data_IF_415518096962
#
_entry.id   IF_415518096962
#
_cell.length_a   1.000
_cell.length_b   1.000
_cell.length_c   1.000
_cell.angle_alpha   90.00
_cell.angle_beta   90.00
_cell.angle_gamma   90.00
#
_symmetry.space_group_name_H-M   'P 1'
#
loop_
_entity.id
_entity.type
_entity.pdbx_description
1 polymer ?
#
# COMPACT_ATOMS: atom_id res chain seq x y z
N UNK A 1 35.41 -44.60 -50.23
CA UNK A 1 34.22 -43.81 -49.84
C UNK A 1 33.13 -43.34 -48.85
N UNK A 2 33.55 -44.94 -47.97
CA UNK A 2 32.35 -45.39 -46.53
C UNK A 2 32.88 -43.73 -45.40
N UNK A 3 34.25 -43.58 -45.52
CA UNK A 3 34.57 -42.69 -44.38
C UNK A 3 33.81 -41.37 -44.19
N UNK A 4 33.53 -40.68 -45.77
CA UNK A 4 32.83 -39.48 -45.96
C UNK A 4 31.61 -39.54 -45.52
N UNK A 5 30.60 -41.16 -46.24
CA UNK A 5 29.59 -40.98 -45.67
C UNK A 5 28.81 -40.44 -44.05
N UNK A 6 29.61 -41.47 -43.02
CA UNK A 6 29.99 -40.41 -41.30
C UNK A 6 30.00 -39.26 -41.47
N UNK A 7 31.13 -38.94 -42.11
CA UNK A 7 31.67 -37.55 -41.73
C UNK A 7 30.45 -36.09 -41.69
N UNK A 8 29.73 -36.23 -42.86
CA UNK A 8 28.25 -35.60 -43.01
C UNK A 8 27.05 -35.68 -41.83
N UNK A 9 26.82 -36.56 -41.43
CA UNK A 9 26.08 -36.76 -39.95
C UNK A 9 26.61 -35.94 -39.21
N UNK A 10 27.94 -36.29 -39.07
CA UNK A 10 28.75 -36.18 -37.66
C UNK A 10 29.17 -34.42 -37.20
N UNK A 11 29.34 -34.28 -38.57
CA UNK A 11 29.13 -32.24 -38.25
C UNK A 11 27.74 -31.85 -38.59
N UNK A 12 27.26 -32.33 -39.25
CA UNK A 12 25.55 -31.92 -38.91
C UNK A 12 24.96 -32.01 -37.26
N UNK A 13 25.08 -32.90 -36.61
CA UNK A 13 25.14 -33.31 -35.19
C UNK A 13 26.29 -31.92 -34.29
N UNK A 14 27.88 -31.88 -34.60
CA UNK A 14 28.15 -31.03 -34.23
C UNK A 14 27.75 -29.56 -34.69
N UNK A 15 27.12 -29.28 -35.67
CA UNK A 15 26.64 -28.02 -35.72
C UNK A 15 25.36 -27.59 -35.03
N UNK A 16 24.74 -28.72 -34.70
CA UNK A 16 23.06 -28.79 -34.17
C UNK A 16 23.51 -28.28 -32.86
N UNK A 17 24.56 -29.13 -32.13
CA UNK A 17 24.85 -29.24 -31.11
C UNK A 17 25.31 -27.46 -30.51
N UNK A 18 26.45 -27.25 -31.66
CA UNK A 18 26.87 -25.88 -31.44
C UNK A 18 25.79 -24.56 -31.35
N UNK A 19 24.85 -24.51 -32.04
CA UNK A 19 23.55 -23.72 -32.51
C UNK A 19 22.63 -24.00 -31.11
N UNK A 20 22.94 -24.90 -30.51
CA UNK A 20 21.90 -25.24 -29.16
C UNK A 20 22.68 -24.61 -27.88
N UNK A 21 23.76 -24.18 -28.02
CA UNK A 21 24.82 -23.90 -27.03
C UNK A 21 24.55 -22.12 -26.61
N UNK A 22 24.38 -21.40 -27.67
CA UNK A 22 24.56 -20.18 -27.84
C UNK A 22 23.24 -19.83 -27.53
N UNK A 23 22.70 -18.77 -26.30
CA UNK A 23 21.22 -18.52 -26.22
C UNK A 23 21.82 -16.45 -26.00
N UNK A 24 20.19 -15.47 -26.40
CA UNK A 24 20.34 -14.25 -26.13
C UNK A 24 19.75 -14.02 -25.15
N UNK A 25 20.12 -13.26 -24.56
CA UNK A 25 19.49 -12.27 -23.19
C UNK A 25 18.96 -11.04 -23.65
N UNK A 26 17.96 -11.00 -23.47
CA UNK A 26 17.07 -9.36 -23.54
C UNK A 26 17.30 -8.74 -22.33
N UNK A 27 17.06 -6.85 -22.76
CA UNK A 27 17.08 -6.00 -22.09
C UNK A 27 16.55 -6.15 -20.50
N UNK A 28 14.87 -6.76 -21.19
CA UNK A 28 13.83 -7.27 -19.91
C UNK A 28 14.28 -8.41 -19.27
N UNK A 29 15.02 -8.79 -19.73
CA UNK A 29 14.97 -10.30 -18.86
C UNK A 29 16.49 -10.43 -18.20
N UNK A 30 16.18 -11.22 -16.66
CA UNK A 30 18.03 -11.41 -15.96
C UNK A 30 17.98 -13.12 -16.26
N UNK A 31 19.00 -13.34 -16.81
CA UNK A 31 18.63 -15.24 -16.83
C UNK A 31 19.80 -15.69 -15.56
N UNK A 32 19.51 -16.97 -14.71
CA UNK A 32 20.55 -17.91 -14.41
C UNK A 32 20.80 -18.96 -15.42
N UNK A 33 21.78 -19.55 -15.70
CA UNK A 33 22.18 -20.50 -16.18
C UNK A 33 22.61 -21.61 -15.20
N UNK A 34 21.63 -23.09 -14.63
CA UNK A 34 21.62 -23.93 -13.57
C UNK A 34 22.17 -25.06 -14.83
N UNK A 35 23.49 -25.86 -13.55
CA UNK A 35 23.41 -27.12 -13.97
C UNK A 35 23.18 -28.12 -12.48
N UNK A 36 22.67 -28.99 -12.72
CA UNK A 36 22.01 -29.62 -12.11
C UNK A 36 21.36 -29.54 -11.19
N UNK A 37 20.65 -28.53 -11.55
CA UNK A 37 19.66 -27.44 -9.95
C UNK A 37 20.85 -26.36 -9.38
N UNK A 38 22.05 -26.41 -10.00
CA UNK A 38 22.73 -25.47 -9.12
C UNK A 38 22.90 -24.03 -9.66
N UNK A 39 22.77 -23.06 -9.68
CA UNK A 39 23.44 -21.40 -10.30
C UNK A 39 24.84 -21.82 -10.95
N UNK A 40 24.97 -21.54 -11.50
CA UNK A 40 26.59 -21.82 -12.11
C UNK A 40 27.03 -20.55 -12.67
N UNK A 41 26.07 -19.44 -13.59
CA UNK A 41 26.28 -18.38 -13.92
C UNK A 41 25.07 -17.55 -13.99
N UNK A 42 25.11 -16.46 -13.62
CA UNK A 42 24.10 -15.32 -13.64
C UNK A 42 24.41 -14.49 -15.00
N UNK A 43 23.54 -13.82 -15.80
CA UNK A 43 23.72 -13.20 -16.85
C UNK A 43 22.30 -11.87 -16.82
N UNK A 44 22.95 -10.91 -16.02
CA UNK A 44 21.81 -9.62 -15.85
C UNK A 44 21.94 -8.74 -17.21
N UNK A 45 23.12 -8.45 -17.95
CA UNK A 45 23.43 -7.76 -18.52
C UNK A 45 22.95 -8.36 -20.35
N UNK A 46 22.46 -7.30 -20.95
CA UNK A 46 21.69 -7.90 -22.26
C UNK A 46 22.99 -8.39 -23.15
N UNK A 47 22.89 -9.77 -24.35
CA UNK A 47 23.50 -10.08 -24.92
C UNK A 47 23.81 -11.36 -25.21
N UNK A 48 24.86 -11.88 -26.23
CA UNK A 48 24.87 -13.60 -26.21
C UNK A 48 25.54 -14.18 -24.97
N UNK A 49 24.95 -15.61 -24.81
CA UNK A 49 25.42 -16.37 -23.71
C UNK A 49 25.79 -17.66 -24.21
N UNK A 50 26.37 -18.25 -23.40
CA UNK A 50 26.99 -19.89 -23.72
C UNK A 50 26.27 -20.87 -22.95
N UNK A 51 26.12 -21.73 -23.04
CA UNK A 51 25.76 -22.98 -22.30
C UNK A 51 26.26 -24.19 -22.86
N UNK A 52 26.07 -25.13 -21.76
CA UNK A 52 26.52 -26.36 -22.39
C UNK A 52 25.53 -27.10 -22.31
N UNK A 53 24.87 -27.43 -23.70
CA UNK A 53 23.62 -28.24 -24.01
C UNK A 53 23.54 -29.81 -23.05
N UNK A 54 22.63 -30.06 -22.89
CA UNK A 54 22.57 -31.40 -22.44
C UNK A 54 22.64 -31.30 -20.57
N UNK A 55 23.19 -30.44 -20.45
CA UNK A 55 23.80 -30.25 -18.73
C UNK A 55 23.71 -29.32 -18.05
N UNK A 56 23.36 -28.28 -18.95
CA UNK A 56 22.82 -26.82 -18.25
C UNK A 56 21.98 -26.38 -18.78
N UNK A 57 20.46 -25.63 -17.87
CA UNK A 57 19.30 -25.38 -17.98
C UNK A 57 19.34 -23.83 -17.92
N UNK A 58 18.90 -23.03 -19.20
CA UNK A 58 18.56 -21.82 -18.64
C UNK A 58 17.28 -21.38 -18.07
N UNK A 59 17.34 -20.80 -16.73
CA UNK A 59 15.84 -19.87 -16.08
C UNK A 59 16.27 -18.51 -16.50
N UNK A 60 14.92 -18.02 -17.02
CA UNK A 60 14.58 -16.71 -17.61
C UNK A 60 13.05 -15.73 -16.64
N UNK A 61 13.89 -14.85 -16.22
CA UNK A 61 13.46 -13.99 -15.26
C UNK A 61 12.79 -12.47 -15.65
N UNK A 62 11.68 -12.25 -15.46
CA UNK A 62 11.36 -10.68 -15.98
C UNK A 62 12.07 -9.78 -15.31
N UNK A 63 13.06 -9.06 -16.08
CA UNK A 63 14.14 -8.00 -15.38
C UNK A 63 12.84 -6.61 -14.44
N UNK A 64 11.83 -6.37 -15.83
CA UNK A 64 10.93 -5.11 -15.40
C UNK A 64 10.46 -5.45 -13.67
N UNK A 65 9.96 -3.90 -13.62
CA UNK A 65 8.65 -3.87 -12.55
C UNK A 65 7.58 -3.98 -12.90
N UNK A 66 7.40 -5.29 -12.07
CA UNK A 66 6.30 -6.06 -11.73
C UNK A 66 5.22 -5.60 -10.99
N UNK A 67 4.01 -6.11 -11.19
CA UNK A 67 2.96 -5.46 -9.84
C UNK A 67 2.38 -6.76 -9.65
N UNK A 68 1.80 -6.62 -8.48
CA UNK A 68 1.03 -7.26 -7.56
C UNK A 68 -0.17 -6.43 -7.05
N UNK A 69 -1.38 -7.28 -7.38
CA UNK A 69 -1.77 -7.06 -6.27
C UNK A 69 -3.33 -7.87 -5.14
N UNK A 70 -3.09 -7.24 -3.86
CA UNK A 70 -3.43 -7.94 -2.81
C UNK A 70 -5.09 -8.02 -3.03
N UNK A 71 -6.00 -9.07 -2.90
CA UNK A 71 -7.42 -9.36 -2.18
C UNK A 71 -7.43 -8.90 -1.17
N UNK A 72 -8.59 -8.04 -1.46
CA UNK A 72 -9.06 -6.89 -0.36
C UNK A 72 -9.58 -7.93 0.76
N UNK A 73 -9.18 -7.20 1.89
CA UNK A 73 -8.92 -8.17 3.65
C UNK A 73 -9.44 -7.20 4.27
N UNK A 74 -10.14 -8.02 5.61
CA UNK A 74 -10.61 -6.63 6.67
C UNK A 74 -9.43 -6.43 7.59
N UNK A 75 -9.49 -5.05 7.96
CA UNK A 75 -8.43 -4.88 8.93
C UNK A 75 -9.07 -3.91 9.95
N UNK A 76 -9.05 -3.67 11.16
CA UNK A 76 -9.54 -3.38 12.43
C UNK A 76 -8.86 -2.43 12.76
N UNK A 77 -8.60 -1.09 12.14
CA UNK A 77 -7.72 0.03 13.17
C UNK A 77 -7.62 0.09 14.49
N UNK A 78 -7.28 0.83 14.86
CA UNK A 78 -6.96 1.45 16.47
C UNK A 78 -8.15 2.03 17.00
N UNK A 79 -9.25 2.40 16.28
CA UNK A 79 -10.50 2.77 16.66
C UNK A 79 -11.61 1.96 16.69
N UNK A 80 -11.10 0.26 16.43
CA UNK A 80 -12.51 -0.36 16.16
C UNK A 80 -13.02 -0.64 14.85
N UNK A 81 -13.00 0.54 14.02
CA UNK A 81 -13.69 0.58 12.97
C UNK A 81 -13.48 -0.38 11.69
N UNK A 82 -13.95 -1.33 11.68
CA UNK A 82 -13.66 -2.53 10.35
C UNK A 82 -13.24 -1.62 8.97
N UNK A 83 -12.55 -1.66 8.44
CA UNK A 83 -12.25 -1.12 6.78
C UNK A 83 -11.60 -2.44 6.42
N UNK A 84 -12.29 -2.69 4.95
CA UNK A 84 -12.08 -3.30 3.81
C UNK A 84 -10.83 -2.56 2.67
N UNK A 85 -9.72 -3.12 2.86
CA UNK A 85 -8.72 -2.49 2.31
C UNK A 85 -8.11 -3.66 1.47
N UNK A 86 -7.51 -3.11 -0.06
CA UNK A 86 -7.04 -3.39 -0.87
C UNK A 86 -5.84 -2.69 -1.38
N UNK A 87 -4.92 -3.38 -1.72
CA UNK A 87 -3.34 -3.04 -2.34
C UNK A 87 -3.11 -3.26 -3.23
N UNK A 88 -2.14 -2.61 -3.97
CA UNK A 88 -1.05 -3.12 -5.30
C UNK A 88 0.19 -2.51 -4.85
N UNK A 89 0.90 -3.23 -5.23
CA UNK A 89 2.53 -3.33 -4.89
C UNK A 89 2.87 -3.24 -6.31
N UNK A 90 4.52 -2.47 -6.62
CA UNK A 90 5.28 -2.57 -7.42
C UNK A 90 6.41 -3.23 -6.76
N UNK A 91 7.11 -4.44 -7.61
CA UNK A 91 8.53 -5.16 -7.24
C UNK A 91 9.01 -5.55 -8.56
N UNK A 92 10.38 -5.73 -8.20
CA UNK A 92 11.54 -5.99 -9.45
C UNK A 92 12.50 -6.95 -8.40
N UNK A 93 12.81 -7.94 -9.49
CA UNK A 93 13.91 -8.83 -8.80
C UNK A 93 15.62 -7.92 -8.73
N UNK A 94 15.82 -7.71 -7.55
CA UNK A 94 17.23 -7.32 -7.41
C UNK A 94 18.12 -8.28 -7.38
N UNK A 95 18.21 -9.47 -6.53
CA UNK A 95 18.82 -10.47 -6.85
C UNK A 95 18.61 -12.04 -6.86
N UNK A 96 18.97 -12.57 -7.78
CA UNK A 96 18.66 -13.25 -8.82
C UNK A 96 18.77 -14.76 -7.95
N UNK A 97 19.80 -14.94 -7.47
CA UNK A 97 20.27 -15.76 -6.09
C UNK A 97 19.50 -16.28 -5.18
N UNK A 98 19.56 -14.97 -4.62
CA UNK A 98 18.44 -15.29 -3.31
C UNK A 98 16.76 -15.29 -3.59
N UNK A 99 16.75 -14.55 -4.95
CA UNK A 99 15.05 -15.29 -5.59
C UNK A 99 14.97 -16.85 -5.60
N UNK A 100 16.07 -17.27 -6.40
CA UNK A 100 16.47 -18.47 -7.00
C UNK A 100 15.69 -19.54 -5.68
N UNK A 101 16.76 -19.04 -4.37
CA UNK A 101 16.81 -19.94 -3.46
C UNK A 101 15.40 -20.36 -3.08
N UNK A 102 14.65 -18.47 -2.55
CA UNK A 102 13.79 -18.63 -2.08
C UNK A 102 12.32 -18.77 -2.39
N UNK A 103 12.93 -18.74 -3.39
CA UNK A 103 11.05 -19.30 -4.00
C UNK A 103 11.42 -20.59 -5.02
N UNK A 104 12.43 -21.02 -5.16
CA UNK A 104 12.83 -22.44 -5.98
C UNK A 104 12.46 -22.51 -7.10
N UNK A 105 11.01 -23.64 -7.62
CA UNK A 105 10.76 -23.92 -8.87
C UNK A 105 10.10 -23.18 -9.05
N UNK A 106 9.11 -22.98 -8.66
CA UNK A 106 8.01 -21.91 -8.72
C UNK A 106 7.62 -20.60 -9.37
N UNK A 107 9.33 -19.69 -9.35
CA UNK A 107 9.43 -18.47 -10.31
C UNK A 107 8.31 -17.63 -9.46
N UNK A 108 7.91 -17.11 -10.54
CA UNK A 108 7.35 -15.34 -9.97
C UNK A 108 6.05 -15.86 -9.07
N UNK A 109 5.37 -16.89 -9.78
CA UNK A 109 3.79 -17.22 -9.13
C UNK A 109 4.25 -17.29 -7.58
N UNK A 110 4.96 -18.29 -7.10
CA UNK A 110 5.57 -18.49 -5.77
C UNK A 110 6.34 -16.91 -4.97
N UNK A 111 6.50 -16.47 -5.87
CA UNK A 111 7.13 -15.16 -5.15
C UNK A 111 5.95 -14.21 -4.72
N UNK A 112 5.27 -13.82 -5.93
CA UNK A 112 4.09 -13.18 -6.02
C UNK A 112 3.43 -13.57 -4.44
N UNK A 113 2.82 -14.69 -4.45
CA UNK A 113 2.20 -15.48 -3.01
C UNK A 113 3.09 -15.56 -1.94
N UNK A 114 4.46 -15.47 -1.48
CA UNK A 114 4.99 -14.99 -0.35
C UNK A 114 4.99 -13.55 -0.12
N UNK A 115 5.36 -12.87 -1.40
CA UNK A 115 4.99 -10.83 -1.58
C UNK A 115 3.44 -10.98 -0.90
N UNK A 116 2.79 -11.22 -1.49
CA UNK A 116 0.91 -10.91 -1.17
C UNK A 116 0.92 -11.32 0.59
N UNK A 117 1.63 -12.24 1.01
CA UNK A 117 1.60 -12.59 2.79
C UNK A 117 2.54 -11.15 3.24
N UNK A 118 3.77 -11.18 2.52
CA UNK A 118 4.07 -9.81 3.83
C UNK A 118 3.62 -8.87 3.41
N UNK A 119 3.30 -8.20 2.25
CA UNK A 119 2.24 -7.11 2.29
C UNK A 119 0.84 -7.07 2.90
N UNK A 120 0.48 -8.21 3.15
CA UNK A 120 -0.67 -7.97 4.32
C UNK A 120 -0.81 -8.31 5.49
N UNK A 121 0.47 -8.43 6.27
CA UNK A 121 1.25 -8.67 7.18
C UNK A 121 1.79 -7.10 7.92
N UNK A 122 1.90 -6.62 6.53
CA UNK A 122 2.58 -4.94 6.77
C UNK A 122 1.46 -4.20 6.77
N UNK A 123 0.77 -4.43 5.58
CA UNK A 123 -0.81 -3.51 6.29
C UNK A 123 -1.51 -3.39 7.12
N UNK A 124 -1.28 -4.67 7.63
CA UNK A 124 -2.74 -4.80 9.24
C UNK A 124 -1.19 -4.39 9.89
N UNK A 125 -0.07 -4.95 10.09
CA UNK A 125 0.62 -3.62 10.93
C UNK A 125 0.04 -2.26 11.10
N UNK A 126 0.84 -1.94 10.09
CA UNK A 126 0.85 -0.28 10.45
C UNK A 126 -0.84 0.10 9.98
N UNK A 127 -1.57 -0.29 9.72
CA UNK A 127 -3.36 0.15 9.51
C UNK A 127 -3.84 -0.19 10.96
N UNK A 128 -3.40 -1.33 11.88
CA UNK A 128 -3.87 -1.66 13.10
C UNK A 128 -3.18 -0.20 13.68
N UNK A 129 -2.38 0.23 13.66
CA UNK A 129 -1.75 0.97 15.00
C UNK A 129 -2.22 2.68 14.63
N UNK A 130 -3.14 2.45 13.85
CA UNK A 130 -3.68 3.78 13.63
C UNK A 130 -5.22 4.06 13.44
N UNK A 131 -5.58 5.52 13.65
CA UNK A 131 -7.30 5.56 13.69
C UNK A 131 -7.93 5.71 11.80
N UNK A 132 -9.11 5.15 12.03
CA UNK A 132 -9.49 5.02 10.43
C UNK A 132 -9.75 6.32 9.94
N UNK A 133 -9.87 7.17 10.34
CA UNK A 133 -10.01 9.14 10.27
C UNK A 133 -8.35 8.99 9.55
N UNK A 134 -7.58 8.68 10.13
CA UNK A 134 -5.97 8.90 8.98
C UNK A 134 -6.18 7.69 7.92
N UNK A 135 -6.58 7.00 8.00
CA UNK A 135 -6.47 6.15 6.57
C UNK A 135 -7.07 6.54 5.48
N UNK A 136 -8.19 7.39 5.89
CA UNK A 136 -9.45 7.72 4.81
C UNK A 136 -9.14 9.06 4.57
N UNK A 137 -8.02 9.60 5.16
CA UNK A 137 -7.17 10.94 4.62
C UNK A 137 -6.97 11.06 3.88
N UNK A 138 -6.86 12.77 3.02
CA UNK A 138 -5.55 12.80 1.86
C UNK A 138 -4.58 12.36 2.19
N UNK A 139 -3.65 12.51 3.31
CA UNK A 139 -2.60 12.35 4.12
C UNK A 139 -2.30 10.67 3.92
N UNK A 140 -2.62 10.13 3.38
CA UNK A 140 -2.36 9.20 3.35
C UNK A 140 -0.79 8.47 2.74
N UNK A 141 -0.14 9.37 2.26
CA UNK A 141 1.38 9.12 1.58
C UNK A 141 2.29 8.57 2.88
N UNK A 142 2.63 9.07 3.90
CA UNK A 142 3.35 8.20 4.90
C UNK A 142 3.18 6.72 5.20
N UNK A 143 1.69 6.74 5.36
CA UNK A 143 1.18 5.72 5.82
C UNK A 143 1.69 4.22 4.45
N UNK A 144 0.89 4.94 3.51
CA UNK A 144 1.63 3.88 1.98
C UNK A 144 3.51 3.88 2.12
N UNK A 145 4.17 4.80 2.63
CA UNK A 145 5.82 4.57 2.78
C UNK A 145 6.15 3.56 4.15
N UNK A 146 5.45 4.00 4.98
CA UNK A 146 5.69 3.13 6.19
C UNK A 146 4.88 1.77 5.79
N UNK A 147 4.10 1.34 5.08
CA UNK A 147 3.73 -0.08 4.68
C UNK A 147 4.62 -0.50 3.22
N UNK A 148 5.73 0.43 2.53
CA UNK A 148 6.10 -0.11 1.92
C UNK A 148 7.42 -0.42 2.43
N UNK A 149 8.15 0.32 3.29
CA UNK A 149 9.78 0.66 3.73
C UNK A 149 9.60 -0.79 4.59
N UNK A 150 8.53 -1.43 5.25
CA UNK A 150 8.41 -2.52 6.02
C UNK A 150 7.98 -3.78 5.16
N UNK A 151 7.40 -3.53 4.25
CA UNK A 151 7.57 -4.99 3.69
C UNK A 151 8.66 -4.75 2.35
N UNK A 152 9.48 -4.05 2.18
CA UNK A 152 10.58 -3.55 1.60
C UNK A 152 11.82 -4.19 2.86
N UNK A 153 11.70 -4.17 4.02
CA UNK A 153 12.43 -5.08 4.79
C UNK A 153 12.56 -6.74 4.95
N UNK A 154 10.93 -7.04 4.67
CA UNK A 154 11.03 -8.06 4.65
C UNK A 154 11.86 -8.99 3.35
N UNK A 155 10.94 -8.62 2.33
CA UNK A 155 10.50 -9.18 0.68
C UNK A 155 12.56 -8.96 0.37
N UNK A 156 13.39 -8.44 0.71
CA UNK A 156 14.89 -8.40 0.84
C UNK A 156 15.26 -9.71 1.00
N UNK A 157 14.58 -10.51 1.99
CA UNK A 157 15.09 -11.87 1.76
C UNK A 157 14.37 -13.40 1.00
N UNK A 158 13.92 -12.07 0.16
CA UNK A 158 13.16 -12.77 -1.35
C UNK A 158 14.63 -12.52 -2.30
N UNK A 159 15.02 -11.64 -1.84
CA UNK A 159 15.73 -11.15 -3.60
C UNK A 159 14.91 -10.01 -4.31
N UNK A 160 14.11 -9.75 -3.58
CA UNK A 160 13.11 -8.60 -4.64
C UNK A 160 13.07 -7.40 -3.76
N UNK A 161 12.58 -6.47 -4.24
CA UNK A 161 12.73 -5.14 -3.74
C UNK A 161 11.22 -4.38 -4.26
N UNK A 162 10.84 -3.95 -2.77
CA UNK A 162 9.06 -3.39 -3.22
C UNK A 162 9.41 -1.80 -3.69
N UNK A 163 9.31 -1.36 -4.84
CA UNK A 163 9.25 0.02 -5.11
C UNK A 163 8.64 0.96 -4.79
N UNK A 164 7.19 0.37 -4.90
CA UNK A 164 5.88 1.42 -4.08
C UNK A 164 4.70 0.37 -3.84
N UNK A 165 3.92 1.04 -2.65
CA UNK A 165 2.67 0.52 -2.52
C UNK A 165 1.98 1.19 -2.42
N UNK A 166 0.85 0.78 -2.99
CA UNK A 166 -0.65 2.09 -3.45
C UNK A 166 -1.91 0.98 -2.57
N UNK A 167 -2.73 1.58 -1.52
CA UNK A 167 -3.96 1.32 -1.19
C UNK A 167 -4.90 1.58 -2.25
N UNK A 168 -5.38 0.77 -2.87
CA UNK A 168 -6.48 0.93 -3.66
C UNK A 168 -8.09 1.30 -3.75
N UNK A 169 -8.49 0.23 -2.49
CA UNK A 169 -9.68 0.70 -2.35
C UNK A 169 -9.78 0.40 -0.71
N UNK A 170 -10.55 1.29 0.04
CA UNK A 170 -10.40 2.03 1.71
C UNK A 170 -12.02 1.90 1.64
N UNK A 171 -12.85 1.13 2.07
CA UNK A 171 -14.02 0.98 2.22
C UNK A 171 -14.68 0.42 3.63
N UNK A 172 -15.61 1.03 4.02
CA UNK A 172 -16.71 -0.04 4.91
C UNK A 172 -17.51 -1.65 4.59
N UNK A 173 -16.89 -2.16 5.62
CA UNK A 173 -17.78 -3.26 4.66
C UNK A 173 -19.28 -3.27 5.15
N UNK A 174 -19.62 -3.44 3.69
CA UNK A 174 -21.15 -3.64 3.47
C UNK A 174 -22.17 -3.96 4.42
N UNK A 175 -21.79 -4.91 5.42
CA UNK A 175 -22.91 -5.87 6.62
C UNK A 175 -23.22 -4.24 7.19
N UNK A 176 -22.24 -3.42 7.86
CA UNK A 176 -22.38 -2.97 8.59
C UNK A 176 -22.46 -0.88 8.05
N UNK A 177 -22.45 -0.71 6.83
CA UNK A 177 -23.34 0.20 6.23
C UNK A 177 -23.96 1.58 6.77
N UNK A 178 -24.75 0.69 6.90
CA UNK A 178 -26.00 1.35 7.22
C UNK A 178 -25.98 1.35 8.32
N UNK A 179 -26.09 1.06 9.28
CA UNK A 179 -25.93 1.22 10.90
C UNK A 179 -24.53 1.92 11.06
N UNK A 180 -23.61 1.98 10.00
CA UNK A 180 -22.62 2.98 10.60
C UNK A 180 -22.85 4.44 9.99
N UNK A 181 -24.07 4.55 9.05
CA UNK A 181 -24.12 5.78 8.59
C UNK A 181 -25.10 6.39 9.60
N UNK A 182 -26.03 5.61 10.12
CA UNK A 182 -27.29 5.83 11.12
C UNK A 182 -26.80 6.79 12.32
N UNK A 183 -25.39 5.80 12.83
CA UNK A 183 -24.91 6.68 14.21
C UNK A 183 -23.89 7.29 13.51
N UNK A 184 -23.71 7.59 12.71
CA UNK A 184 -22.74 9.27 12.20
C UNK A 184 -23.62 10.42 12.33
N UNK A 185 -24.57 10.09 11.32
CA UNK A 185 -26.00 10.91 11.84
C UNK A 185 -26.51 11.60 13.18
N UNK A 186 -26.77 10.91 13.25
CA UNK A 186 -27.03 10.30 14.88
C UNK A 186 -26.01 11.56 15.83
N UNK A 187 -24.77 10.93 15.66
CA UNK A 187 -23.58 11.44 16.38
C UNK A 187 -23.55 13.43 15.84
N UNK A 188 -23.43 13.55 14.58
CA UNK A 188 -23.72 14.90 13.95
C UNK A 188 -25.39 15.91 14.25
N UNK A 189 -26.37 14.90 14.10
CA UNK A 189 -27.30 15.44 14.81
C UNK A 189 -26.97 16.37 16.07
N UNK A 190 -26.66 15.13 17.09
CA UNK A 190 -26.03 15.86 18.73
C UNK A 190 -25.33 16.98 18.81
N UNK A 191 -24.25 16.73 18.00
CA UNK A 191 -23.15 17.82 18.10
C UNK A 191 -23.68 19.61 17.96
N UNK A 192 -24.60 19.04 16.36
CA UNK A 192 -25.70 20.33 15.88
C UNK A 192 -26.18 20.92 16.82
N UNK A 193 -27.01 20.09 17.83
CA UNK A 193 -28.02 20.24 18.58
C UNK A 193 -27.15 20.34 19.86
N UNK A 194 -26.39 20.32 20.13
CA UNK A 194 -25.41 20.77 21.43
C UNK A 194 -24.89 22.40 20.84
N UNK A 195 -24.44 22.47 19.39
CA UNK A 195 -23.48 23.97 19.38
C UNK A 195 -24.93 24.78 18.86
N UNK A 196 -26.39 24.64 18.80
CA UNK A 196 -27.51 25.78 18.56
C UNK A 196 -27.43 25.78 20.56
N UNK A 197 -27.80 24.95 21.06
CA UNK A 197 -28.13 25.30 22.40
C UNK A 197 -26.82 26.29 23.22
N UNK A 198 -25.80 25.73 22.77
CA UNK A 198 -24.49 26.49 23.51
C UNK A 198 -25.37 27.96 22.80
N UNK A 199 -24.82 28.21 21.31
CA UNK A 199 -25.36 29.51 20.98
C UNK A 199 -26.83 30.29 21.28
N UNK A 200 -27.33 29.54 21.72
CA UNK A 200 -29.22 29.96 22.45
C UNK A 200 -28.42 30.29 23.89
N UNK A 201 -27.52 29.68 24.64
CA UNK A 201 -27.64 30.42 25.82
C UNK A 201 -26.69 31.52 25.60
N UNK A 202 -25.65 31.47 25.03
CA UNK A 202 -24.97 32.68 24.91
C UNK A 202 -26.20 34.29 24.25
N UNK A 203 -26.54 33.76 23.40
CA UNK A 203 -27.48 34.74 23.28
C UNK A 203 -28.62 35.29 24.66
N UNK A 204 -28.88 34.51 25.48
CA UNK A 204 -29.75 34.35 26.45
C UNK A 204 -28.77 35.40 27.29
N UNK A 205 -27.77 34.93 27.30
CA UNK A 205 -26.69 35.89 28.60
C UNK A 205 -26.59 37.03 27.82
N UNK A 206 -26.38 37.39 26.75
CA UNK A 206 -26.24 38.84 26.47
C UNK A 206 -27.31 39.50 26.14
N UNK A 207 -28.51 38.59 26.37
CA UNK A 207 -30.24 39.78 25.92
C UNK A 207 -30.15 40.10 27.40
N UNK A 208 -30.14 39.17 28.74
CA UNK A 208 -30.15 39.09 30.15
C UNK A 208 -29.28 40.64 30.27
N UNK A 209 -27.81 40.59 30.41
CA UNK A 209 -26.80 41.46 30.11
C UNK A 209 -27.46 43.14 29.99
N UNK A 210 -28.23 42.95 28.76
CA UNK A 210 -28.86 44.21 27.91
C UNK A 210 -29.84 44.59 29.21
N UNK A 211 -30.69 43.21 29.26
CA UNK A 211 -31.86 44.15 29.59
C UNK A 211 -31.60 44.67 31.16
N UNK A 212 -30.38 44.37 32.00
CA UNK A 212 -30.32 44.92 33.27
C UNK A 212 -29.10 46.17 32.94
N UNK A 213 -29.01 46.18 31.91
CA UNK A 213 -28.14 47.38 31.82
C UNK A 213 -29.19 48.48 31.67
N UNK A 214 -30.06 47.95 30.74
CA UNK A 214 -31.03 49.25 30.47
C UNK A 214 -32.03 49.27 31.86
N UNK A 215 -32.23 48.47 32.69
CA UNK A 215 -33.05 48.81 33.81
C UNK A 215 -32.35 49.57 34.71
N UNK A 216 -31.10 49.27 34.55
CA UNK A 216 -29.99 50.20 35.52
C UNK A 216 -30.14 51.60 34.90
N UNK A 217 -29.44 51.82 33.82
CA UNK A 217 -29.81 52.92 33.25
C UNK A 217 -31.00 54.02 33.40
N UNK A 218 -32.17 53.24 33.48
CA UNK A 218 -33.41 54.00 33.64
C UNK A 218 -33.93 54.48 34.74
N UNK A 219 -33.38 53.63 35.88
CA UNK A 219 -33.37 53.42 36.94
C UNK A 219 -32.16 54.46 37.63
N UNK A 220 -31.12 54.95 37.49
CA UNK A 220 -30.62 55.94 37.48
C UNK A 220 -30.97 57.11 37.11
N UNK A 221 -31.30 57.61 35.49
CA UNK A 221 -32.04 58.50 35.16
C UNK A 221 -32.97 58.95 35.65
N UNK A 222 -34.14 58.25 36.43
CA UNK A 222 -35.37 58.42 36.52
C UNK A 222 -35.04 58.83 38.32
N UNK A 223 -34.06 58.20 39.12
CA UNK A 223 -33.66 58.96 40.41
C UNK A 223 -32.76 60.01 40.37
N UNK A 224 -32.03 60.20 39.24
CA UNK A 224 -31.31 61.86 38.92
C UNK A 224 -32.56 62.79 38.45
N UNK A 225 -33.68 62.67 37.68
CA UNK A 225 -34.63 63.35 37.69
C UNK A 225 -36.11 63.61 39.06
N UNK A 226 -35.44 62.90 39.53
CA UNK A 226 -36.22 62.77 40.80
C UNK A 226 -35.84 63.94 42.19
N UNK A 227 -34.36 63.76 41.95
CA UNK A 227 -33.63 64.58 42.82
C UNK A 227 -33.71 65.86 42.36
N UNK A 228 -33.61 66.34 41.06
CA UNK A 228 -33.62 67.73 40.17
C UNK A 228 -34.62 68.54 40.73
N UNK A 229 -35.90 67.14 40.74
CA UNK A 229 -37.51 68.01 40.62
C UNK A 229 -37.48 68.42 42.02
N UNK A 230 -36.85 67.53 43.22
CA UNK A 230 -37.05 67.69 44.17
C UNK A 230 -36.46 69.09 44.79
N UNK A 231 -35.44 69.32 44.38
CA UNK A 231 -34.42 70.50 44.57
C UNK A 231 -34.96 71.98 44.17
N UNK A 232 -36.04 71.61 43.08
CA UNK A 232 -36.23 72.85 42.62
C UNK A 232 -37.78 73.55 43.16
#
# INVERSE_FOLDING_TARGET
>A
MARIQYLIPVLVAAASVAMSAVFIVDEREKVLVLQFGQVKQIKEEPGLGFKIPLIQDVVRYDGRILSLATKAMEVTPADDRRLVVDAFARWRIVDLMSFRESVGVGGIAAAQDRLGRILNASIREVLGGVPSQRVLSEDRTNLMNQIRDLARGEATSLGVDVVDVRLTRTDLPDQNLAATYSRMRAEREREAADEVARGGEAAQRVRASADRTVVELTSQARKEASIIRGEA
#
